data_IF_794098809985
#
_entry.id   IF_794098809985
#
_cell.length_a   1.000
_cell.length_b   1.000
_cell.length_c   1.000
_cell.angle_alpha   90.00
_cell.angle_beta   90.00
_cell.angle_gamma   90.00
#
_symmetry.space_group_name_H-M   'P 1'
#
loop_
_entity.id
_entity.type
_entity.pdbx_description
1 polymer ?
#
# COMPACT_ATOMS: atom_id res chain seq x y z
N UNK A 1 -8.11 -6.80 34.80
CA UNK A 1 -8.45 -7.14 32.86
C UNK A 1 -7.77 -6.34 32.18
N UNK A 2 -6.56 -6.62 31.85
CA UNK A 2 -5.75 -5.17 30.76
C UNK A 2 -6.54 -5.52 29.60
N UNK A 3 -7.12 -4.11 28.92
CA UNK A 3 -7.98 -3.79 27.63
C UNK A 3 -6.93 -4.34 27.00
N UNK A 4 -6.98 -5.16 26.12
CA UNK A 4 -6.40 -5.22 24.71
C UNK A 4 -6.63 -3.89 23.31
N UNK A 5 -5.91 -2.98 23.20
CA UNK A 5 -5.97 -1.77 22.36
C UNK A 5 -6.50 -2.49 21.09
N UNK A 6 -7.68 -2.72 20.58
CA UNK A 6 -7.63 -3.19 19.12
C UNK A 6 -7.56 -2.32 18.71
N UNK A 7 -6.45 -2.01 17.37
CA UNK A 7 -5.76 -0.68 16.51
C UNK A 7 -6.33 -1.45 15.19
N UNK A 8 -7.36 -0.48 14.52
CA UNK A 8 -7.58 -1.11 13.24
C UNK A 8 -6.92 0.00 12.34
N UNK A 9 -5.95 -0.69 11.68
CA UNK A 9 -5.09 -0.09 10.70
C UNK A 9 -5.60 0.38 9.90
N UNK A 10 -6.00 1.69 8.66
CA UNK A 10 -6.22 1.99 7.54
C UNK A 10 -5.24 2.22 6.82
N UNK A 11 -5.81 1.38 5.51
CA UNK A 11 -4.60 1.27 4.25
C UNK A 11 -5.44 2.21 3.58
N UNK A 12 -4.95 3.09 3.24
CA UNK A 12 -5.17 4.61 2.17
C UNK A 12 -4.02 4.16 0.79
N UNK A 13 -4.63 4.16 -0.29
CA UNK A 13 -3.96 3.91 -1.52
C UNK A 13 -3.78 5.72 -2.09
N UNK A 14 -2.66 6.01 -2.57
CA UNK A 14 -2.79 7.69 -3.07
C UNK A 14 -1.69 7.22 -4.52
N UNK A 15 -1.56 8.08 -5.43
CA UNK A 15 -1.09 7.93 -6.15
C UNK A 15 0.18 9.57 -5.93
N UNK A 16 1.38 9.24 -5.71
CA UNK A 16 2.24 9.98 -5.82
C UNK A 16 3.05 9.72 -6.94
N UNK A 17 3.58 11.08 -7.25
CA UNK A 17 4.23 11.44 -8.75
C UNK A 17 5.25 11.05 -8.52
N UNK A 18 5.73 9.88 -8.14
CA UNK A 18 7.86 9.69 -8.14
C UNK A 18 8.16 9.37 -9.62
N UNK A 19 9.77 9.96 -9.82
CA UNK A 19 10.14 10.20 -10.98
C UNK A 19 9.95 9.04 -12.15
N UNK A 20 9.55 8.84 -12.92
CA UNK A 20 9.20 7.95 -14.21
C UNK A 20 10.53 7.36 -14.26
N UNK A 21 10.66 5.76 -14.38
CA UNK A 21 11.79 5.08 -15.20
C UNK A 21 11.95 5.61 -16.37
N UNK A 22 13.13 5.60 -16.55
CA UNK A 22 13.71 5.94 -17.97
C UNK A 22 14.80 4.14 -18.54
N UNK A 23 14.02 4.05 -19.82
CA UNK A 23 14.99 3.09 -20.76
C UNK A 23 16.10 3.49 -21.77
N UNK A 24 16.88 2.61 -21.38
CA UNK A 24 18.09 2.55 -22.24
C UNK A 24 17.99 0.84 -22.97
N UNK A 25 18.60 1.49 -24.50
CA UNK A 25 18.77 0.16 -25.02
C UNK A 25 19.85 -0.40 -25.80
N UNK A 26 19.91 -1.93 -25.67
CA UNK A 26 21.19 -2.24 -26.36
C UNK A 26 20.38 -3.13 -27.83
N UNK A 27 19.15 -3.13 -27.67
CA UNK A 27 18.09 -3.69 -28.60
C UNK A 27 16.82 -3.98 -28.23
N UNK A 28 16.42 -2.61 -28.41
CA UNK A 28 15.21 -2.22 -27.67
C UNK A 28 13.70 -3.25 -27.88
N UNK A 29 13.23 -3.43 -26.42
CA UNK A 29 11.73 -3.88 -26.82
C UNK A 29 10.68 -3.04 -27.24
N UNK A 30 9.94 -3.25 -27.63
CA UNK A 30 8.87 -1.93 -28.17
C UNK A 30 7.64 -1.30 -27.67
N UNK A 31 8.01 -1.85 -26.18
CA UNK A 31 7.62 -0.79 -25.30
C UNK A 31 7.76 -1.34 -24.22
N UNK A 32 8.15 -0.17 -23.15
CA UNK A 32 8.43 0.32 -21.82
C UNK A 32 7.65 0.90 -21.25
N UNK A 33 6.78 0.54 -20.22
CA UNK A 33 5.71 1.21 -19.20
C UNK A 33 6.36 0.82 -17.43
N UNK A 34 6.06 2.09 -17.02
CA UNK A 34 6.33 2.23 -15.70
C UNK A 34 4.68 2.87 -14.81
N UNK A 35 4.89 1.96 -14.08
CA UNK A 35 3.38 2.30 -13.16
C UNK A 35 3.75 2.42 -11.39
N UNK A 36 3.63 3.21 -10.90
CA UNK A 36 3.60 3.42 -9.13
C UNK A 36 2.55 3.14 -8.82
N UNK A 37 2.31 2.69 -7.27
CA UNK A 37 1.11 2.61 -6.52
C UNK A 37 1.65 2.74 -5.23
N UNK A 38 1.42 3.86 -4.56
CA UNK A 38 1.45 4.29 -3.10
C UNK A 38 0.53 3.41 -1.94
N UNK A 39 0.49 2.97 -1.30
CA UNK A 39 0.07 2.31 0.15
C UNK A 39 0.18 2.77 1.61
N UNK A 40 -0.19 3.36 1.73
CA UNK A 40 -0.10 4.11 3.17
C UNK A 40 -0.86 3.67 4.45
N UNK A 41 -0.05 3.00 5.12
CA UNK A 41 -1.00 2.69 6.30
C UNK A 41 -0.68 3.97 7.28
N UNK A 42 -2.07 3.75 8.08
CA UNK A 42 -2.14 5.32 8.97
C UNK A 42 -2.56 4.20 10.73
N UNK A 43 -2.00 5.44 11.51
CA UNK A 43 -2.21 4.71 12.85
C UNK A 43 -3.47 5.09 12.81
N UNK A 44 -4.20 5.17 14.03
CA UNK A 44 -5.96 4.54 14.61
C UNK A 44 -6.32 6.84 14.54
N UNK A 45 -5.12 7.60 14.63
CA UNK A 45 -5.37 9.25 14.86
C UNK A 45 -4.77 9.45 13.43
N UNK A 46 -4.80 8.90 12.80
CA UNK A 46 -5.00 9.39 11.06
C UNK A 46 -3.57 9.88 10.76
N UNK A 47 -2.41 9.72 11.68
CA UNK A 47 -0.57 9.98 11.24
C UNK A 47 -0.27 9.17 10.37
N UNK A 48 0.85 9.24 8.89
CA UNK A 48 1.33 7.93 8.98
C UNK A 48 2.00 7.12 9.56
N UNK A 49 1.64 6.11 9.44
CA UNK A 49 3.02 5.17 10.01
C UNK A 49 3.79 4.74 9.26
N UNK A 50 3.92 4.17 8.22
CA UNK A 50 4.45 3.89 6.33
C UNK A 50 3.77 4.10 5.41
N UNK A 51 4.81 4.09 4.81
CA UNK A 51 4.60 4.09 3.29
C UNK A 51 5.62 3.39 2.32
N UNK A 52 4.44 2.40 1.87
CA UNK A 52 5.27 1.60 0.77
C UNK A 52 4.73 1.96 -0.96
N UNK A 53 5.95 2.29 -1.50
CA UNK A 53 6.00 2.07 -3.05
C UNK A 53 5.82 0.49 -3.55
N UNK A 54 4.92 0.18 -4.86
CA UNK A 54 4.99 -0.79 -5.36
C UNK A 54 4.80 -0.03 -7.11
N UNK A 55 6.22 -0.30 -7.51
CA UNK A 55 6.26 -0.07 -9.06
C UNK A 55 5.81 -1.47 -9.73
N UNK A 56 5.79 -1.06 -11.30
CA UNK A 56 5.19 -2.43 -11.84
C UNK A 56 5.95 -1.81 -13.39
N UNK A 57 6.95 -2.58 -13.30
CA UNK A 57 7.88 -2.17 -14.63
C UNK A 57 7.01 -2.95 -15.88
N UNK A 58 6.44 -2.71 -17.15
CA UNK A 58 5.94 -3.57 -17.97
C UNK A 58 6.95 -3.30 -19.44
N UNK A 59 7.31 -4.61 -19.79
CA UNK A 59 8.04 -4.50 -20.88
C UNK A 59 7.48 -5.85 -22.30
N UNK A 60 7.49 -5.42 -23.78
CA UNK A 60 6.91 -5.61 -24.29
C UNK A 60 7.86 -5.73 -25.56
N UNK A 61 7.72 -7.08 -26.38
CA UNK A 61 8.38 -6.94 -27.42
C UNK A 61 9.71 -8.20 -27.46
N UNK A 62 10.96 -8.00 -27.93
CA UNK A 62 12.11 -8.41 -27.69
C UNK A 62 13.57 -7.93 -27.52
N UNK A 63 14.42 -8.53 -26.70
CA UNK A 63 15.62 -8.26 -26.19
C UNK A 63 16.23 -8.10 -25.12
N UNK A 64 17.34 -6.50 -25.21
CA UNK A 64 17.32 -6.50 -23.56
C UNK A 64 17.24 -4.96 -23.33
N UNK A 65 16.80 -4.99 -22.13
CA UNK A 65 16.47 -3.46 -21.53
C UNK A 65 17.66 -3.15 -20.35
N UNK A 66 17.43 -2.02 -20.05
CA UNK A 66 18.24 -1.44 -18.89
C UNK A 66 17.26 -0.42 -18.23
N UNK A 67 16.59 -0.39 -17.26
CA UNK A 67 15.37 0.76 -16.71
C UNK A 67 15.91 1.32 -15.75
N UNK A 68 16.21 2.35 -15.34
CA UNK A 68 16.79 3.18 -14.11
C UNK A 68 15.31 4.31 -13.61
N UNK A 69 15.09 3.99 -11.90
CA UNK A 69 13.99 4.35 -11.93
C UNK A 69 14.62 4.96 -10.91
N UNK A 70 13.84 6.39 -10.85
CA UNK A 70 14.76 8.04 -9.87
C UNK A 70 13.36 8.09 -8.97
N UNK A 71 14.19 7.48 -7.00
CA UNK A 71 13.62 7.80 -6.14
C UNK A 71 14.20 8.14 -4.75
N UNK A 72 14.25 8.54 -3.72
CA UNK A 72 14.57 8.25 -2.44
C UNK A 72 14.03 6.81 -1.65
N UNK A 73 13.94 5.70 -2.81
CA UNK A 73 13.18 4.52 -1.52
C UNK A 73 14.15 3.72 -1.30
N UNK A 74 13.91 2.86 0.28
CA UNK A 74 14.81 2.30 0.84
C UNK A 74 14.00 0.94 0.67
N UNK A 75 14.80 -0.09 1.51
CA UNK A 75 14.24 -1.53 1.81
C UNK A 75 13.71 -2.37 0.50
N UNK A 76 14.26 -1.86 -1.06
CA UNK A 76 14.26 -2.24 -2.30
C UNK A 76 14.32 -3.86 -2.08
N UNK A 77 12.83 -4.84 -2.69
CA UNK A 77 12.14 -5.74 -2.15
C UNK A 77 11.66 -6.32 -3.68
N UNK A 78 12.61 -7.17 -4.26
CA UNK A 78 11.88 -7.59 -5.97
C UNK A 78 10.17 -9.01 -5.00
N UNK A 79 9.36 -8.22 -5.88
CA UNK A 79 8.43 -9.10 -5.50
C UNK A 79 8.51 -10.58 -6.61
N UNK A 80 8.16 -10.01 -8.09
CA UNK A 80 8.22 -11.10 -8.89
C UNK A 80 9.01 -12.16 -9.17
N UNK A 81 10.32 -12.21 -8.57
CA UNK A 81 11.44 -12.86 -9.12
C UNK A 81 12.35 -12.93 -8.12
N UNK A 82 13.56 -13.48 -8.62
CA UNK A 82 14.87 -13.69 -8.01
C UNK A 82 15.92 -12.60 -8.25
N UNK A 83 15.99 -11.98 -9.22
CA UNK A 83 16.66 -10.97 -9.77
C UNK A 83 16.33 -9.34 -8.66
N UNK A 84 17.76 -9.19 -8.74
CA UNK A 84 18.19 -8.07 -7.83
C UNK A 84 18.49 -6.88 -8.87
N UNK A 85 18.02 -5.42 -8.88
CA UNK A 85 18.28 -4.53 -8.61
C UNK A 85 19.69 -4.11 -8.31
N UNK A 86 20.21 -3.01 -9.46
CA UNK A 86 21.70 -2.64 -8.54
C UNK A 86 20.83 -1.04 -8.06
N UNK A 87 21.36 -0.95 -6.66
CA UNK A 87 20.77 0.81 -6.04
C UNK A 87 21.96 1.68 -5.68
N UNK A 88 22.05 2.40 -6.29
CA UNK A 88 23.20 3.23 -6.29
C UNK A 88 22.75 4.88 -6.44
N UNK A 89 23.53 5.73 -5.55
CA UNK A 89 22.99 7.43 -5.48
C UNK A 89 21.54 7.06 -5.86
N UNK A 90 20.23 6.90 -5.12
CA UNK A 90 19.09 7.05 -5.64
C UNK A 90 18.45 6.83 -6.83
N UNK A 91 19.43 5.69 -7.53
CA UNK A 91 19.09 4.92 -8.59
C UNK A 91 18.77 3.34 -8.39
N UNK A 92 17.33 2.80 -8.97
CA UNK A 92 17.32 1.56 -9.09
C UNK A 92 17.38 1.32 -10.16
N UNK A 93 18.36 0.38 -10.63
CA UNK A 93 18.47 -0.29 -12.15
C UNK A 93 18.06 -1.27 -12.01
N UNK A 94 17.57 -1.52 -13.29
CA UNK A 94 17.09 -3.06 -13.55
C UNK A 94 17.12 -3.33 -14.93
N UNK A 95 18.09 -4.62 -15.27
CA UNK A 95 18.29 -5.08 -16.29
C UNK A 95 17.41 -6.45 -16.46
N UNK A 96 16.77 -6.33 -17.85
CA UNK A 96 15.83 -7.56 -18.34
C UNK A 96 15.89 -7.59 -19.53
N UNK A 97 15.78 -9.16 -19.94
CA UNK A 97 15.79 -10.21 -21.04
C UNK A 97 14.33 -10.09 -21.23
N UNK A 98 14.02 -9.56 -22.34
CA UNK A 98 12.12 -9.34 -22.57
C UNK A 98 11.98 -10.48 -24.03
N UNK A 99 11.15 -11.20 -23.55
CA UNK A 99 10.33 -12.12 -25.24
C UNK A 99 8.80 -12.41 -24.89
N UNK A 100 8.31 -11.26 -25.77
CA UNK A 100 6.98 -11.67 -25.82
C UNK A 100 6.62 -10.40 -24.57
N UNK A 101 6.43 -10.14 -23.58
CA UNK A 101 5.76 -9.72 -22.90
C UNK A 101 6.54 -10.20 -21.54
N UNK A 102 7.08 -9.47 -20.39
CA UNK A 102 7.89 -9.29 -19.10
C UNK A 102 7.41 -7.97 -18.05
N UNK A 103 7.24 -8.68 -16.85
CA UNK A 103 7.02 -7.80 -15.86
C UNK A 103 8.14 -8.23 -14.71
N UNK A 104 8.55 -6.76 -14.21
CA UNK A 104 9.44 -6.72 -12.75
C UNK A 104 8.44 -5.58 -11.60
N UNK A 105 7.91 -6.61 -10.43
CA UNK A 105 7.05 -6.04 -9.54
C UNK A 105 8.13 -5.49 -8.40
N UNK A 106 8.62 -4.37 -8.08
CA UNK A 106 9.06 -4.00 -6.70
C UNK A 106 8.26 -3.05 -6.14
N UNK A 107 8.88 -3.17 -4.71
CA UNK A 107 8.90 -2.84 -3.46
C UNK A 107 9.76 -1.80 -3.31
N UNK A 108 9.25 -0.42 -2.23
CA UNK A 108 10.24 0.26 -1.67
C UNK A 108 9.59 0.94 -0.47
N UNK A 109 10.33 1.45 0.69
CA UNK A 109 9.52 1.94 1.56
C UNK A 109 10.31 3.77 1.29
N UNK A 110 9.39 4.47 1.38
CA UNK A 110 9.42 6.47 1.02
C UNK A 110 9.09 6.72 2.38
N UNK A 111 9.98 8.24 2.97
CA UNK A 111 9.80 9.15 3.90
C UNK A 111 9.49 10.56 3.32
N UNK A 112 9.00 10.42 1.88
CA UNK A 112 9.06 11.53 1.47
C UNK A 112 6.78 11.67 2.05
N UNK A 113 6.26 13.62 2.32
CA UNK A 113 5.27 13.04 2.76
C UNK A 113 4.13 13.58 1.44
N UNK A 114 3.40 12.87 1.91
CA UNK A 114 2.00 12.57 0.80
C UNK A 114 1.32 14.10 0.22
N UNK A 115 1.28 13.94 -0.81
CA UNK A 115 0.88 14.95 -1.88
C UNK A 115 -0.52 15.40 -1.21
N UNK A 116 -1.48 14.81 -0.73
CA UNK A 116 -2.32 14.88 -0.35
C UNK A 116 -2.94 14.74 1.17
N UNK A 117 -3.21 15.17 2.10
CA UNK A 117 -3.43 15.32 3.73
C UNK A 117 -4.94 14.45 3.84
N UNK A 118 -4.65 13.27 4.70
CA UNK A 118 -6.07 12.53 4.70
C UNK A 118 -6.62 12.77 6.15
N UNK A 119 -7.68 13.31 6.59
CA UNK A 119 -8.16 13.27 7.80
C UNK A 119 -9.77 12.17 7.97
N UNK A 120 -9.66 11.13 9.12
CA UNK A 120 -10.43 10.18 8.74
C UNK A 120 -10.80 10.57 10.50
N UNK A 121 -12.68 10.77 10.23
CA UNK A 121 -13.35 11.21 11.27
C UNK A 121 -14.38 10.12 12.01
N UNK A 122 -14.56 9.35 13.03
CA UNK A 122 -15.28 8.45 13.22
C UNK A 122 -16.41 8.81 13.65
N UNK A 123 -17.90 8.60 13.82
CA UNK A 123 -19.36 8.84 14.19
C UNK A 123 -19.68 7.44 14.27
N UNK A 124 -20.14 7.34 15.67
CA UNK A 124 -21.13 6.37 16.69
C UNK A 124 -22.47 7.01 17.03
N UNK A 125 -23.33 6.31 16.56
CA UNK A 125 -24.33 7.19 16.43
C UNK A 125 -24.68 8.74 16.47
N UNK A 126 -23.93 9.08 15.38
CA UNK A 126 -24.12 10.43 14.49
C UNK A 126 -22.85 11.31 15.63
N UNK A 127 -22.21 10.76 16.67
CA UNK A 127 -21.66 11.70 17.53
C UNK A 127 -19.97 10.99 17.12
N UNK A 128 -19.50 12.18 16.45
CA UNK A 128 -17.70 12.32 16.63
C UNK A 128 -17.39 11.45 17.84
N UNK A 129 -16.34 10.19 17.54
CA UNK A 129 -16.22 9.40 18.54
C UNK A 129 -14.91 9.40 18.36
N UNK A 130 -13.83 8.99 19.43
CA UNK A 130 -13.02 8.66 19.46
C UNK A 130 -12.28 7.73 19.28
N UNK A 131 -11.49 7.04 18.16
CA UNK A 131 -11.26 6.02 17.89
C UNK A 131 -11.37 4.59 18.92
N UNK A 132 -11.19 4.71 20.34
CA UNK A 132 -11.28 4.18 21.38
C UNK A 132 -12.73 3.55 21.55
N UNK A 133 -13.25 3.60 20.51
CA UNK A 133 -14.82 3.22 21.02
C UNK A 133 -15.65 1.82 20.13
N UNK A 134 -14.91 2.00 18.90
CA UNK A 134 -15.32 0.81 17.58
C UNK A 134 -15.06 -0.30 18.13
N UNK A 135 -14.36 -1.20 18.68
CA UNK A 135 -14.58 -2.03 19.29
C UNK A 135 -15.37 -2.32 20.55
N UNK A 136 -15.76 -2.02 20.88
CA UNK A 136 -16.27 -1.90 22.84
C UNK A 136 -18.01 -1.84 22.47
N UNK A 137 -18.54 -2.15 21.46
CA UNK A 137 -20.11 -2.29 20.91
C UNK A 137 -20.56 -3.86 21.66
N UNK A 138 -20.58 -3.57 22.82
CA UNK A 138 -21.60 -5.68 23.24
C UNK A 138 -23.17 -5.38 22.56
N UNK A 139 -22.78 -5.67 21.22
CA UNK A 139 -24.54 -6.25 21.03
C UNK A 139 -25.29 -6.87 21.94
N UNK A 140 -26.20 -6.31 22.82
CA UNK A 140 -27.80 -7.29 23.52
C UNK A 140 -28.22 -7.54 22.29
N UNK A 141 -28.23 -8.27 21.85
CA UNK A 141 -29.56 -9.10 21.02
C UNK A 141 -30.68 -9.19 22.03
N UNK A 142 -31.76 -8.59 22.64
CA UNK A 142 -33.08 -8.84 23.32
C UNK A 142 -34.13 -10.07 22.24
N UNK A 143 -33.95 -11.27 22.47
CA UNK A 143 -34.72 -12.04 21.95
C UNK A 143 -36.34 -12.13 22.69
N UNK A 144 -37.37 -12.55 22.35
CA UNK A 144 -38.56 -12.30 22.57
C UNK A 144 -38.79 -12.92 24.24
N UNK A 145 -37.74 -14.04 23.90
CA UNK A 145 -37.64 -14.67 25.68
C UNK A 145 -36.86 -14.07 26.65
N UNK A 146 -36.15 -12.68 26.59
CA UNK A 146 -35.10 -12.42 27.46
C UNK A 146 -34.39 -12.99 28.04
N UNK A 147 -33.96 -13.44 26.93
CA UNK A 147 -32.52 -14.32 27.16
C UNK A 147 -31.29 -13.54 26.92
N UNK A 148 -30.24 -13.51 27.78
CA UNK A 148 -29.36 -12.14 27.12
C UNK A 148 -28.28 -13.58 26.60
N UNK A 149 -27.81 -13.17 24.92
CA UNK A 149 -26.81 -13.91 24.75
C UNK A 149 -25.55 -13.26 24.98
N UNK A 150 -24.20 -13.56 25.40
CA UNK A 150 -23.02 -13.28 25.47
C UNK A 150 -22.31 -12.49 24.10
N UNK A 151 -22.05 -11.11 24.74
CA UNK A 151 -21.26 -10.59 23.80
C UNK A 151 -20.24 -11.03 22.86
N UNK A 152 -21.41 -11.09 21.58
CA UNK A 152 -20.30 -11.88 20.82
C UNK A 152 -19.47 -10.58 19.76
N UNK A 153 -18.18 -10.14 19.65
CA UNK A 153 -17.21 -9.03 18.65
C UNK A 153 -17.24 -9.55 17.71
N UNK A 154 -18.50 -9.05 16.59
CA UNK A 154 -18.38 -9.31 14.98
C UNK A 154 -17.35 -8.02 14.34
N UNK A 155 -16.23 -8.44 13.83
CA UNK A 155 -15.48 -7.67 13.03
C UNK A 155 -15.84 -6.72 11.78
N UNK A 156 -16.45 -5.59 12.03
CA UNK A 156 -16.67 -4.99 11.08
C UNK A 156 -16.27 -4.70 9.84
N UNK A 157 -15.12 -5.28 8.61
CA UNK A 157 -14.77 -5.04 7.42
C UNK A 157 -15.75 -3.67 7.11
N UNK A 158 -14.63 -2.56 7.35
CA UNK A 158 -14.64 -1.21 6.63
C UNK A 158 -14.23 -1.36 4.72
N UNK A 159 -15.54 -1.42 4.15
CA UNK A 159 -14.90 -1.36 2.54
C UNK A 159 -14.66 0.10 2.58
N UNK A 160 -13.81 0.80 2.45
CA UNK A 160 -13.06 2.02 1.60
C UNK A 160 -13.78 2.03 -0.09
N UNK A 161 -14.39 2.89 -0.54
CA UNK A 161 -14.91 2.88 -1.66
C UNK A 161 -13.69 4.29 -2.05
N UNK A 162 -12.70 4.63 -2.95
CA UNK A 162 -12.29 5.25 -3.65
C UNK A 162 -12.95 5.41 -4.88
#
# INVERSE_FOLDING_TARGET
MNAVKATIPVLTAATLLLSSATGTYAAAPDQVVDRETVYTLLNSDGTVKKSIVVDWLYFKGNGNVTVTDYGPLQHIRNISGLEKPVVQNGQIIWDAEVKGERSIYYSGETSQPLPVDVSINYYLNGEKSGCSLIGREKWHSKNRDNVEEPAETKEKHFLFRL
#
